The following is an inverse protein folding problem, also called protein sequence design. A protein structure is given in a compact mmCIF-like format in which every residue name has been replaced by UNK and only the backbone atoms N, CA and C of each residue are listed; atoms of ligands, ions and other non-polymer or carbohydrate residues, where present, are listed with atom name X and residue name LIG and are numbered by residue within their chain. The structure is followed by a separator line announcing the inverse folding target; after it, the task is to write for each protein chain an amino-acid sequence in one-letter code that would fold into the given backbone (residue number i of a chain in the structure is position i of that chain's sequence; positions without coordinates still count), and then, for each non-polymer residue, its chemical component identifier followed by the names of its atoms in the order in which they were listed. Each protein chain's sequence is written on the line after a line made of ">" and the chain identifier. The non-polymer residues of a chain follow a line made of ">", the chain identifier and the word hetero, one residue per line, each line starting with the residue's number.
data_IF_044927790535
#
_entry.id   IF_044927790535
#
_cell.length_a   1.000
_cell.length_b   1.000
_cell.length_c   1.000
_cell.angle_alpha   90.00
_cell.angle_beta   90.00
_cell.angle_gamma   90.00
#
_symmetry.space_group_name_H-M   'P 1'
#
loop_
_entity.id
_entity.type
_entity.pdbx_description
1 polymer ?
#
# COMPACT_ATOMS: atom_id res chain seq x y z
N UNK A 1 2.81 -3.62 18.18
CA UNK A 1 1.94 -2.70 17.83
C UNK A 1 1.59 -3.33 16.05
N UNK A 2 2.47 -3.10 15.00
CA UNK A 2 2.03 -3.39 14.09
C UNK A 2 1.48 -4.56 13.20
N UNK A 3 1.59 -5.75 13.67
CA UNK A 3 0.83 -6.54 13.56
C UNK A 3 -0.84 -5.96 14.10
N UNK A 4 -0.86 -5.43 15.15
CA UNK A 4 -2.67 -5.02 15.38
C UNK A 4 -3.17 -3.90 14.12
N UNK A 5 -2.07 -3.00 13.81
CA UNK A 5 -2.22 -2.18 13.05
C UNK A 5 -2.49 -2.58 11.49
N UNK A 6 -1.93 -4.01 11.11
CA UNK A 6 -2.35 -4.53 10.18
C UNK A 6 -3.84 -5.45 9.87
N UNK A 7 -4.59 -5.81 11.37
CA UNK A 7 -5.69 -6.38 11.71
C UNK A 7 -6.67 -5.31 11.59
N UNK A 8 -6.46 -4.02 11.79
CA UNK A 8 -6.91 -3.21 11.51
C UNK A 8 -7.41 -2.69 10.05
N UNK A 9 -6.05 -2.68 9.38
CA UNK A 9 -6.30 -2.85 8.25
C UNK A 9 -6.84 -2.71 7.40
N UNK A 10 -6.93 -4.52 7.66
CA UNK A 10 -8.07 -5.63 6.57
C UNK A 10 -9.38 -5.15 7.22
N UNK A 11 -9.73 -4.86 8.20
CA UNK A 11 -10.83 -4.52 8.52
C UNK A 11 -11.35 -3.07 7.71
N UNK A 12 -10.35 -2.50 7.08
CA UNK A 12 -10.20 -1.17 6.42
C UNK A 12 -10.76 -1.47 5.19
N UNK A 13 -10.77 -2.90 4.64
CA UNK A 13 -11.61 -3.10 3.13
C UNK A 13 -12.59 -2.73 2.90
N UNK A 14 -13.22 -2.00 2.39
CA UNK A 14 -14.83 -1.77 2.27
C UNK A 14 -15.02 -2.23 0.24
N UNK A 15 -16.23 -2.07 0.37
CA UNK A 15 -16.65 -2.31 -0.61
C UNK A 15 -16.42 -3.34 -1.70
N UNK A 16 -16.16 -4.88 -1.09
CA UNK A 16 -15.63 -6.10 -1.74
C UNK A 16 -16.47 -6.40 -2.89
N UNK A 17 -18.06 -5.97 -3.23
CA UNK A 17 -18.13 -6.37 -4.20
C UNK A 17 -18.84 -5.32 -5.17
N UNK A 18 -17.85 -4.39 -5.10
CA UNK A 18 -17.62 -3.45 -5.74
C UNK A 18 -16.28 -3.09 -6.61
N UNK A 19 -15.66 -4.75 -6.55
CA UNK A 19 -14.57 -4.49 -7.31
C UNK A 19 -14.75 -4.89 -9.15
N UNK A 20 -14.42 -4.05 -9.81
CA UNK A 20 -14.65 -4.11 -11.60
C UNK A 20 -13.87 -4.41 -12.42
N UNK A 21 -14.25 -5.38 -12.91
CA UNK A 21 -13.19 -5.75 -14.44
C UNK A 21 -13.65 -4.64 -15.06
N UNK A 22 -12.44 -4.11 -15.86
CA UNK A 22 -12.84 -3.42 -17.05
C UNK A 22 -13.82 -3.90 -18.24
N UNK A 23 -13.88 -3.56 -19.11
CA UNK A 23 -14.95 -4.32 -19.85
C UNK A 23 -13.91 -4.68 -20.94
N UNK A 24 -12.76 -4.35 -21.28
CA UNK A 24 -11.65 -5.04 -21.92
C UNK A 24 -10.69 -6.04 -21.35
N UNK A 25 -11.18 -6.49 -19.79
CA UNK A 25 -10.82 -7.43 -19.01
C UNK A 25 -9.04 -7.07 -18.73
N UNK A 26 -8.49 -5.66 -19.18
CA UNK A 26 -7.62 -5.62 -18.78
C UNK A 26 -6.83 -4.42 -17.08
N UNK A 27 -8.20 -4.28 -16.68
CA UNK A 27 -8.10 -3.46 -15.13
C UNK A 27 -9.42 -4.05 -14.59
N UNK A 28 -8.47 -4.19 -13.58
CA UNK A 28 -8.84 -4.66 -12.03
C UNK A 28 -9.25 -3.27 -11.14
N UNK A 29 -10.31 -2.39 -10.96
CA UNK A 29 -10.59 -1.48 -10.19
C UNK A 29 -11.59 -1.43 -9.30
N UNK A 30 -10.92 -1.13 -8.02
CA UNK A 30 -11.84 -0.48 -7.14
C UNK A 30 -11.77 0.76 -6.46
N UNK A 31 -13.01 1.52 -6.84
CA UNK A 31 -13.30 2.66 -6.66
C UNK A 31 -13.32 2.92 -5.39
N UNK A 32 -14.07 2.26 -4.20
CA UNK A 32 -14.29 2.55 -2.88
C UNK A 32 -12.87 2.49 -2.29
N UNK A 33 -11.92 2.17 -2.52
CA UNK A 33 -10.55 2.13 -2.13
C UNK A 33 -10.50 4.01 -2.03
N UNK A 34 -10.28 4.36 -0.91
CA UNK A 34 -9.99 5.79 -0.61
C UNK A 34 -8.46 5.94 -0.67
N UNK A 35 -7.70 7.42 -0.52
CA UNK A 35 -6.53 7.45 -0.40
C UNK A 35 -6.29 7.65 0.41
N UNK A 36 -6.98 7.72 1.66
CA UNK A 36 -6.91 7.95 3.36
C UNK A 36 -6.41 6.04 3.47
N UNK A 37 -7.31 5.02 3.20
CA UNK A 37 -7.19 4.01 3.09
C UNK A 37 -5.53 2.94 2.44
N UNK A 38 -5.10 4.19 1.31
CA UNK A 38 -4.06 3.73 0.64
C UNK A 38 -2.86 4.57 1.64
N UNK A 39 -3.19 5.53 2.15
CA UNK A 39 -1.95 6.29 2.91
C UNK A 39 -1.35 5.15 3.92
N UNK A 40 -2.42 4.64 4.61
CA UNK A 40 -2.55 3.89 6.01
C UNK A 40 -2.06 2.52 5.46
N UNK A 41 -2.45 2.01 4.69
CA UNK A 41 -1.81 0.64 4.14
C UNK A 41 0.14 1.08 3.57
N UNK A 42 0.31 1.92 2.90
CA UNK A 42 1.43 2.36 2.73
C UNK A 42 2.41 2.29 4.16
N UNK A 43 1.85 3.26 5.09
CA UNK A 43 2.55 3.48 6.53
C UNK A 43 2.58 1.75 6.99
N UNK A 44 2.03 1.33 7.45
CA UNK A 44 1.79 -0.38 7.53
C UNK A 44 2.76 -0.90 7.39
N UNK A 45 2.61 -1.18 5.55
CA UNK A 45 3.96 -2.18 4.69
C UNK A 45 4.78 -1.55 5.04
N UNK A 46 5.45 -0.32 5.01
CA UNK A 46 6.48 0.39 5.01
C UNK A 46 7.30 -0.18 6.11
N UNK A 47 6.58 -0.04 7.70
CA UNK A 47 7.20 -0.36 9.12
C UNK A 47 7.28 -1.73 9.23
N UNK A 48 6.55 -2.59 8.31
CA UNK A 48 6.70 -4.15 8.10
C UNK A 48 7.85 -4.37 7.30
N UNK A 49 7.94 -3.79 6.00
CA UNK A 49 9.32 -4.01 5.52
C UNK A 49 10.49 -2.83 6.45
N UNK A 50 9.92 -2.63 7.08
CA UNK A 50 11.46 -1.68 7.49
C UNK A 50 11.81 -2.35 8.91
N UNK A 51 10.76 -3.54 9.68
CA UNK A 51 11.22 -4.29 10.49
C UNK A 51 12.10 -5.63 10.11
N UNK A 52 11.44 -6.34 9.09
CA UNK A 52 11.84 -7.19 8.78
C UNK A 52 12.95 -7.33 7.28
N UNK A 53 13.25 -6.03 6.81
CA UNK A 53 14.27 -6.07 5.33
C UNK A 53 14.84 -4.49 5.72
N UNK A 54 15.42 -4.23 7.41
CA UNK A 54 15.75 -2.92 7.06
C UNK A 54 16.94 -2.09 6.17
N UNK A 55 17.91 -3.33 5.53
CA UNK A 55 18.71 -2.41 4.87
C UNK A 55 18.12 -2.27 3.29
N UNK A 56 16.74 -2.92 3.19
CA UNK A 56 15.83 -2.48 1.71
C UNK A 56 14.97 -1.83 1.50
N UNK A 57 14.57 -1.68 3.23
CA UNK A 57 12.69 -0.53 3.43
C UNK A 57 12.95 0.64 2.75
N UNK A 58 14.16 1.06 2.44
CA UNK A 58 13.91 2.27 1.50
C UNK A 58 13.47 2.34 0.00
N UNK A 59 14.65 1.04 -0.85
CA UNK A 59 13.99 1.04 -1.82
C UNK A 59 12.91 0.36 -1.91
N UNK A 60 13.20 -1.05 -1.52
CA UNK A 60 12.17 -1.73 -1.54
C UNK A 60 10.79 -1.81 -0.92
N UNK A 61 10.86 -1.24 0.32
CA UNK A 61 9.79 -1.17 0.72
C UNK A 61 8.71 -0.01 0.51
N UNK A 62 9.39 1.44 0.49
CA UNK A 62 8.97 2.49 -0.49
C UNK A 62 8.74 2.98 -1.86
N UNK A 63 9.52 2.39 -2.51
CA UNK A 63 9.55 2.15 -4.15
C UNK A 63 8.05 1.45 -4.23
N UNK A 64 8.38 0.34 -3.86
CA UNK A 64 6.90 -0.51 -4.43
C UNK A 64 6.07 -0.12 -3.78
N UNK A 65 5.73 0.96 -2.58
CA UNK A 65 4.76 1.20 -2.28
C UNK A 65 4.25 2.33 -2.81
N UNK A 66 5.13 3.33 -3.31
CA UNK A 66 4.86 4.63 -3.61
C UNK A 66 4.64 4.52 -5.42
N UNK A 67 5.27 3.20 -6.10
CA UNK A 67 4.68 3.84 -7.43
C UNK A 67 3.29 3.33 -7.95
N UNK A 68 2.51 2.14 -6.77
CA UNK A 68 1.11 2.30 -7.28
C UNK A 68 0.14 3.24 -6.80
N UNK A 69 0.77 3.77 -5.36
CA UNK A 69 -0.31 5.51 -5.04
C UNK A 69 0.12 6.20 -6.27
N UNK A 70 1.33 6.81 -6.53
CA UNK A 70 1.24 7.03 -8.10
C UNK A 70 0.77 7.44 -9.31
N UNK A 71 0.89 5.88 -9.14
CA UNK A 71 0.17 5.66 -10.80
C UNK A 71 -1.41 5.48 -10.40
N UNK A 72 -2.30 5.25 -9.21
CA UNK A 72 -3.50 5.44 -9.10
C UNK A 72 -3.81 6.88 -8.92
N UNK A 73 -2.99 7.73 -8.28
CA UNK A 73 -3.29 9.14 -8.21
C UNK A 73 -3.10 9.68 -9.48
N UNK A 74 -2.26 9.78 -10.51
CA UNK A 74 -2.00 10.36 -11.53
C UNK A 74 -2.59 9.77 -12.60
N UNK A 75 -2.22 8.26 -12.95
CA UNK A 75 -2.82 7.37 -14.23
C UNK A 75 -3.85 6.59 -14.11
N UNK A 76 -4.22 5.72 -13.42
CA UNK A 76 -5.00 4.56 -13.16
C UNK A 76 -5.74 4.80 -11.73
N UNK A 77 -6.97 5.68 -11.71
CA UNK A 77 -7.28 6.44 -10.54
C UNK A 77 -8.18 4.87 -10.24
N UNK A 78 -8.75 4.32 -8.95
CA UNK A 78 -8.67 3.19 -8.68
C UNK A 78 -8.60 2.39 -9.19
N UNK A 79 -7.31 1.54 -9.47
CA UNK A 79 -6.59 0.58 -10.21
C UNK A 79 -5.47 0.39 -9.25
N UNK A 80 -5.02 0.78 -7.68
CA UNK A 80 -4.16 1.05 -6.98
C UNK A 80 -4.12 -0.41 -6.54
N UNK A 81 -4.60 -1.41 -6.38
CA UNK A 81 -4.70 -2.87 -6.00
C UNK A 81 -3.96 -3.45 -7.18
N UNK A 82 -3.95 -3.30 -8.34
CA UNK A 82 -3.50 -3.90 -9.57
C UNK A 82 -2.09 -3.57 -9.31
N UNK A 83 -2.34 -2.20 -9.56
CA UNK A 83 -0.83 -1.42 -9.85
C UNK A 83 0.68 -2.57 -8.77
N UNK A 84 -0.19 -2.31 -7.79
CA UNK A 84 0.57 -2.80 -6.34
C UNK A 84 0.91 -4.44 -6.41
N UNK A 85 -0.55 -5.26 -6.97
CA UNK A 85 0.39 -6.42 -7.72
C UNK A 85 1.21 -7.08 -8.67
N UNK A 86 1.32 -5.99 -9.41
CA UNK A 86 1.51 -5.88 -10.78
C UNK A 86 3.39 -4.91 -10.52
N UNK A 87 3.46 -4.12 -9.31
CA UNK A 87 4.78 -3.57 -9.42
C UNK A 87 5.77 -4.84 -7.67
N UNK A 88 4.87 -5.64 -7.43
CA UNK A 88 5.25 -6.65 -6.22
C UNK A 88 5.63 -7.98 -7.44
N UNK A 89 5.03 -8.04 -8.34
CA UNK A 89 5.59 -9.15 -9.07
C UNK A 89 6.53 -8.89 -10.00
N UNK A 90 7.06 -7.74 -10.54
CA UNK A 90 7.95 -7.39 -11.19
C UNK A 90 9.65 -7.01 -10.82
N UNK A 91 9.25 -6.85 -9.32
CA UNK A 91 10.19 -6.45 -7.98
C UNK A 91 10.35 -8.18 -8.17
N UNK A 92 9.95 -8.84 -7.91
CA UNK A 92 9.91 -10.10 -7.13
C UNK A 92 11.00 -11.08 -8.34
N UNK A 93 10.26 -11.10 -9.75
CA UNK A 93 11.11 -11.53 -10.66
C UNK A 93 12.06 -10.62 -10.74
N UNK A 94 12.71 -9.52 -10.66
CA UNK A 94 13.86 -8.79 -10.93
C UNK A 94 14.83 -9.23 -9.93
N UNK A 95 14.33 -9.37 -8.64
CA UNK A 95 15.40 -9.64 -7.41
C UNK A 95 15.51 -11.11 -7.04
N UNK A 96 15.00 -12.23 -7.85
CA UNK A 96 15.63 -13.32 -7.78
C UNK A 96 16.29 -13.59 -9.33
N UNK A 97 16.28 -12.63 -10.56
CA UNK A 97 17.21 -12.90 -11.23
C UNK A 97 18.63 -12.32 -11.12
N UNK A 98 18.62 -11.32 -10.09
CA UNK A 98 19.61 -10.43 -10.15
C UNK A 98 19.94 -10.56 -8.45
N UNK A 99 19.99 -11.62 -7.91
CA UNK A 99 19.88 -11.46 -5.98
C UNK A 99 21.46 -10.68 -5.46
N UNK A 100 21.97 -10.46 -6.31
CA UNK A 100 23.06 -9.31 -6.13
C UNK A 100 22.64 -8.13 -5.73
N UNK A 101 21.58 -8.02 -6.57
CA UNK A 101 21.32 -6.57 -6.45
C UNK A 101 20.48 -5.99 -5.29
N UNK A 102 19.78 -7.20 -4.76
CA UNK A 102 19.88 -6.71 -3.30
C UNK A 102 20.73 -6.88 -1.99
N UNK A 103 21.71 -7.69 -1.95
CA UNK A 103 22.46 -8.09 -0.85
C UNK A 103 23.90 -7.61 -0.66
N UNK A 104 24.34 -7.19 -2.10
CA UNK A 104 25.87 -6.52 -2.02
C UNK A 104 26.10 -5.72 -3.15
N UNK A 105 25.09 -4.73 -3.41
CA UNK A 105 24.92 -3.65 -4.20
C UNK A 105 24.62 -1.98 -3.68
N UNK A 106 25.08 -1.10 -4.51
CA UNK A 106 25.05 0.40 -3.52
C UNK A 106 23.42 0.94 -3.70
N UNK A 107 22.55 -0.20 -4.30
CA UNK A 107 21.09 -0.14 -3.98
C UNK A 107 20.60 -0.53 -2.79
N UNK A 108 21.34 -1.49 -1.94
CA UNK A 108 21.31 -1.86 -0.42
C UNK A 108 21.61 -0.28 0.20
N UNK A 109 20.77 0.04 0.92
CA UNK A 109 20.88 1.50 1.77
C UNK A 109 20.85 1.08 2.88
N UNK A 110 22.16 1.50 3.79
CA UNK A 110 22.01 1.37 5.05
C UNK A 110 21.45 2.29 5.37
N UNK A 111 20.21 2.33 6.23
CA UNK A 111 19.76 3.48 7.10
C UNK A 111 20.13 3.48 7.96
N UNK A 112 20.59 4.79 8.22
CA UNK A 112 21.09 5.42 9.43
C UNK A 112 20.67 5.38 11.00
N UNK A 113 19.72 4.49 11.14
CA UNK A 113 18.64 4.09 11.79
C UNK A 113 18.89 2.31 12.28
N UNK A 114 20.19 1.95 12.58
CA UNK A 114 20.36 0.74 12.88
C UNK A 114 20.34 0.91 14.81
N UNK A 115 19.56 -0.04 15.29
CA UNK A 115 20.26 0.01 16.90
C UNK A 115 21.40 -0.41 16.84
N UNK A 116 22.31 -1.22 16.61
CA UNK A 116 23.20 -1.63 16.69
C UNK A 116 24.72 -0.62 16.49
N UNK A 117 24.71 -0.19 15.64
CA UNK A 117 25.60 0.92 15.25
C UNK A 117 26.42 0.11 14.49
N UNK A 118 25.16 -0.98 13.61
CA UNK A 118 26.06 -1.65 12.56
C UNK A 118 27.59 -0.81 11.64
N UNK A 119 28.40 -0.73 11.82
CA UNK A 119 29.50 -0.90 11.58
C UNK A 119 30.59 -1.43 10.20
N UNK A 120 30.51 -2.72 10.61
CA UNK A 120 31.07 -3.94 9.61
C UNK A 120 30.23 -4.15 8.21
N UNK A 121 30.84 -3.68 7.32
CA UNK A 121 30.32 -3.94 5.57
C UNK A 121 30.06 -5.28 5.41
N UNK A 122 30.70 -6.15 6.01
CA UNK A 122 30.59 -7.40 5.81
C UNK A 122 29.40 -8.73 6.36
N UNK A 123 28.93 -7.58 7.30
CA UNK A 123 28.07 -8.35 8.19
C UNK A 123 26.65 -7.57 7.68
N UNK A 124 24.88 -7.95 7.00
CA UNK A 124 24.44 -7.18 6.95
C UNK A 124 23.87 -7.11 8.26
N UNK A 125 23.19 -5.51 8.16
CA UNK A 125 22.42 -5.41 9.49
C UNK A 125 20.99 -6.00 9.40
N UNK A 126 20.81 -6.83 11.05
CA UNK A 126 19.60 -7.73 10.98
C UNK A 126 18.72 -6.88 11.78
N UNK A 127 18.95 -5.93 12.61
CA UNK A 127 17.86 -5.45 13.61
C UNK A 127 17.86 -3.67 12.77
N UNK A 128 16.18 -3.19 13.02
CA UNK A 128 15.84 -1.59 12.47
C UNK A 128 16.26 -1.07 14.37
N UNK A 129 16.21 -0.19 14.12
CA UNK A 129 16.33 0.89 15.19
C UNK A 129 14.96 0.77 16.06
N UNK A 130 14.86 0.16 17.39
CA UNK A 130 13.81 0.41 18.28
C UNK A 130 13.00 1.27 17.90
N UNK A 131 14.12 2.59 17.91
CA UNK A 131 12.90 3.93 18.13
C UNK A 131 12.38 4.21 17.24
N UNK A 132 12.50 4.36 16.15
CA UNK A 132 12.14 4.12 14.69
C UNK A 132 11.05 3.29 14.57
N UNK A 133 11.16 1.99 14.81
CA UNK A 133 10.02 0.64 14.77
C UNK A 133 8.76 1.19 15.72
N UNK A 134 9.14 1.88 16.59
CA UNK A 134 8.42 2.33 17.86
C UNK A 134 7.50 3.34 17.14
N UNK A 135 8.21 4.63 16.59
CA UNK A 135 7.72 6.00 15.99
C UNK A 135 6.51 5.34 14.76
N UNK A 136 7.12 4.90 13.69
CA UNK A 136 6.78 4.27 12.77
C UNK A 136 5.62 3.11 13.11
N UNK A 137 5.67 2.79 13.71
CA UNK A 137 4.54 1.62 13.80
C UNK A 137 3.14 2.18 15.03
N UNK A 138 3.11 3.16 15.57
CA UNK A 138 2.74 4.19 16.38
C UNK A 138 1.87 4.73 14.90
N UNK A 139 2.61 6.12 14.26
CA UNK A 139 1.91 6.31 13.18
C UNK A 139 1.11 5.48 12.18
N UNK A 140 1.70 4.12 11.97
CA UNK A 140 0.98 3.15 10.73
C UNK A 140 -0.21 3.02 11.97
N UNK A 141 -0.19 2.70 13.33
CA UNK A 141 -1.53 2.04 13.84
C UNK A 141 -2.71 3.41 14.04
N UNK A 142 -1.90 4.31 14.65
CA UNK A 142 -2.96 5.92 14.24
C UNK A 142 -3.74 6.07 13.12
N UNK A 143 -3.08 5.95 12.07
CA UNK A 143 -3.74 5.76 10.81
C UNK A 143 -4.43 4.95 10.37
N UNK A 144 -4.44 3.77 10.38
CA UNK A 144 -5.35 2.92 10.63
C UNK A 144 -6.81 2.72 11.64
N UNK A 145 -6.31 3.27 12.53
CA UNK A 145 -7.57 3.59 13.52
C UNK A 145 -8.50 4.88 12.95
N UNK A 146 -7.90 5.68 12.70
CA UNK A 146 -8.39 6.45 11.82
C UNK A 146 -9.03 6.62 10.71
N UNK A 147 -8.64 5.36 10.17
CA UNK A 147 -9.20 5.22 8.67
C UNK A 147 -10.72 4.24 9.59
N UNK A 148 -10.07 3.13 10.16
CA UNK A 148 -11.23 2.69 10.52
C UNK A 148 -12.51 3.08 11.14
N UNK A 149 -12.54 4.14 12.04
CA UNK A 149 -13.32 4.90 12.72
C UNK A 149 -13.99 5.65 11.32
N UNK A 150 -13.66 6.47 10.83
CA UNK A 150 -13.90 6.81 9.28
C UNK A 150 -15.14 6.10 9.11
N UNK A 151 -14.89 5.08 8.65
CA UNK A 151 -15.53 4.09 8.40
C UNK A 151 -16.82 3.26 8.80
N UNK A 152 -16.41 2.91 9.97
CA UNK A 152 -17.77 2.75 10.93
C UNK A 152 -18.30 4.06 11.10
N UNK A 153 -18.15 5.27 11.56
CA UNK A 153 -18.76 6.29 11.13
C UNK A 153 -19.88 6.40 10.08
N UNK A 154 -19.05 6.23 8.89
CA UNK A 154 -19.67 6.43 7.62
C UNK A 154 -20.97 5.02 7.13
N UNK A 155 -20.62 4.29 7.56
CA UNK A 155 -21.50 3.26 7.76
C UNK A 155 -22.82 2.98 8.58
N UNK A 156 -22.52 3.78 9.49
CA UNK A 156 -23.66 4.07 9.95
C UNK A 156 -24.19 5.02 9.92
N UNK A 157 -23.79 6.06 9.16
CA UNK A 157 -24.56 7.30 8.62
C UNK A 157 -25.57 6.81 7.59
N UNK A 158 -24.93 5.91 6.79
CA UNK A 158 -25.77 5.33 5.59
C UNK A 158 -26.34 4.22 5.95
N UNK A 159 -26.37 3.61 7.31
CA UNK A 159 -27.14 2.55 7.54
C UNK A 159 -26.67 1.44 6.73
N UNK A 160 -25.38 0.95 6.13
CA UNK A 160 -25.13 -0.32 4.96
C UNK A 160 -23.83 -0.61 5.86
N UNK A 161 -23.79 -1.82 4.91
CA UNK A 161 -22.64 -2.81 5.67
C UNK A 161 -21.46 -2.37 4.77
N UNK A 162 -20.40 -1.90 5.20
CA UNK A 162 -19.20 -1.38 4.62
C UNK A 162 -18.39 -2.64 3.86
N UNK A 163 -18.95 -3.93 3.90
CA UNK A 163 -18.39 -4.88 3.41
C UNK A 163 -18.98 -5.88 2.23
N UNK A 164 -20.16 -5.50 2.45
CA UNK A 164 -21.60 -5.77 1.48
C UNK A 164 -21.78 -4.34 0.08
N UNK A 165 -21.28 -3.34 0.69
CA UNK A 165 -21.46 -1.85 0.31
C UNK A 165 -20.58 -0.96 -0.12
N UNK A 166 -20.73 -0.80 -1.10
CA UNK A 166 -20.05 0.74 -1.06
C UNK A 166 -20.12 1.74 -0.38
N UNK A 167 -19.39 2.43 0.37
CA UNK A 167 -19.36 3.68 1.30
C UNK A 167 -19.38 4.92 0.54
N UNK A 168 -18.26 4.63 -0.20
CA UNK A 168 -17.48 6.43 -0.60
C UNK A 168 -17.88 6.66 -1.96
N UNK A 169 -19.31 6.12 -2.33
CA UNK A 169 -19.63 6.70 -3.25
C UNK A 169 -19.95 8.36 -4.05
N UNK A 170 -20.08 8.74 -3.03
CA UNK A 170 -20.21 10.40 -3.70
C UNK A 170 -18.93 11.34 -3.52
N UNK A 171 -17.81 10.25 -2.58
CA UNK A 171 -16.13 11.23 -3.47
C UNK A 171 -15.84 11.47 -4.77
N UNK A 172 -15.11 12.15 -4.39
CA UNK A 172 -15.00 12.76 -5.93
C UNK A 172 -13.52 11.91 -6.74
N UNK A 173 -12.83 11.14 -5.96
CA UNK A 173 -12.01 9.92 -6.48
C UNK A 173 -12.99 8.88 -6.80
N UNK A 174 -13.99 8.40 -6.21
CA UNK A 174 -14.79 7.09 -6.57
C UNK A 174 -15.37 7.58 -8.06
N UNK A 175 -16.06 8.91 -8.38
CA UNK A 175 -16.33 9.05 -9.38
C UNK A 175 -15.98 9.08 -10.26
N UNK A 176 -14.55 9.82 -10.28
CA UNK A 176 -13.18 10.15 -11.22
C UNK A 176 -12.75 8.12 -11.63
N UNK A 177 -12.88 7.52 -11.00
CA UNK A 177 -12.30 6.62 -11.01
C UNK A 177 -13.51 5.15 -12.39
N UNK A 178 -14.64 5.71 -11.88
CA UNK A 178 -15.66 5.24 -13.15
C UNK A 178 -15.14 6.07 -14.66
N UNK A 179 -15.41 7.26 -14.20
CA UNK A 179 -15.30 8.28 -15.46
C UNK A 179 -14.25 7.52 -16.30
N UNK A 180 -12.87 7.35 -15.71
CA UNK A 180 -12.16 6.72 -16.34
C UNK A 180 -12.09 5.45 -16.90
N UNK A 181 -12.63 4.48 -16.23
CA UNK A 181 -12.77 3.12 -16.50
C UNK A 181 -13.46 3.60 -17.99
N UNK A 182 -14.90 4.16 -17.68
CA UNK A 182 -15.85 4.20 -18.93
C UNK A 182 -14.89 4.64 -20.56
N UNK A 183 -14.39 5.71 -19.93
CA UNK A 183 -13.29 6.23 -20.99
C UNK A 183 -12.54 5.69 -21.89
N UNK A 184 -11.89 4.44 -20.64
CA UNK A 184 -10.50 3.50 -21.41
C UNK A 184 -11.93 2.74 -22.25
N UNK A 185 -12.38 2.17 -21.83
CA UNK A 185 -13.60 1.48 -22.54
C UNK A 185 -14.33 1.70 -24.16
N UNK A 186 -14.60 2.96 -24.36
CA UNK A 186 -14.98 3.72 -25.38
C UNK A 186 -13.81 3.68 -26.03
N UNK A 187 -12.28 3.97 -25.97
CA UNK A 187 -11.57 4.47 -26.61
C UNK A 187 -10.58 3.00 -27.11
N UNK A 188 -11.32 1.42 -26.71
CA UNK A 188 -10.91 0.60 -26.74
C UNK A 188 -12.03 -0.50 -27.70
N UNK A 189 -13.20 0.77 -28.08
CA UNK A 189 -14.12 -0.42 -29.02
C UNK A 189 -14.04 0.08 -29.89
#
# INVERSE_FOLDING_TARGET
>A
VNGIAGIINIFCMTGWWGIYSSKNKQDMLWPDMTWCYILAYDLWNFEYTYNNLPTHSWYCGLALLLAPTFANAFWNKGGWIQNRANTLALWCMFAQVFPLFQDKSRFSVLTSVYADGYMDPTVPPTNADPTMQGVIAIIALVANVCVFASIIKRAKEQKKNPYKNEIFTDQKDYKLALERAAEKARKAA
#
